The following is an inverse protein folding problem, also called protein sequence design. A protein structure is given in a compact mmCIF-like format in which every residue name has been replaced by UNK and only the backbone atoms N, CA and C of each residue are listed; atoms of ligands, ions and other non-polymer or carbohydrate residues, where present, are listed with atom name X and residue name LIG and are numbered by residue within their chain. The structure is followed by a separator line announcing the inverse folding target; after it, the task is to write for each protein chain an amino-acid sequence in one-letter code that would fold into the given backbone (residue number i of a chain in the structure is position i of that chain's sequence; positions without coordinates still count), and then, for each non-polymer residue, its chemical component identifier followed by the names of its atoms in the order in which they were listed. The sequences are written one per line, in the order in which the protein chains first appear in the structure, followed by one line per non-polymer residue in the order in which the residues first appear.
data_IF_533588020349
#
_entry.id   IF_533588020349
#
_cell.length_a   1.000
_cell.length_b   1.000
_cell.length_c   1.000
_cell.angle_alpha   90.00
_cell.angle_beta   90.00
_cell.angle_gamma   90.00
#
_symmetry.space_group_name_H-M   'P 1'
#
loop_
_entity.id
_entity.type
_entity.pdbx_description
1 polymer ?
#
# COMPACT_ATOMS: atom_id res chain seq x y z
N UNK A 1 28.51 -6.35 -6.89
CA UNK A 1 27.40 -6.38 -7.16
C UNK A 1 26.07 -5.62 -6.41
N UNK A 2 24.67 -5.31 -7.21
CA UNK A 2 24.40 -4.19 -6.04
C UNK A 2 23.44 -4.89 -5.58
N UNK A 3 22.87 -5.11 -4.03
CA UNK A 3 22.28 -5.77 -3.38
C UNK A 3 21.10 -6.13 -4.04
N UNK A 4 20.46 -5.13 -4.69
CA UNK A 4 18.85 -5.29 -5.40
C UNK A 4 18.68 -6.31 -6.71
N UNK A 5 20.27 -6.24 -7.31
CA UNK A 5 20.24 -7.29 -8.12
C UNK A 5 20.50 -8.63 -8.12
N UNK A 6 20.66 -8.52 -6.39
CA UNK A 6 20.94 -10.30 -5.93
C UNK A 6 19.65 -10.70 -5.37
N UNK A 7 19.14 -9.87 -4.89
CA UNK A 7 17.51 -10.19 -4.22
C UNK A 7 16.99 -10.62 -5.96
N UNK A 8 17.12 -9.71 -6.69
CA UNK A 8 15.85 -10.01 -8.16
C UNK A 8 16.17 -11.28 -8.35
N UNK A 9 17.68 -11.72 -8.28
CA UNK A 9 18.33 -13.27 -9.12
C UNK A 9 17.80 -14.17 -8.17
N UNK A 10 17.53 -13.77 -6.76
CA UNK A 10 17.31 -15.04 -5.74
C UNK A 10 15.75 -15.20 -5.87
N UNK A 11 15.03 -14.09 -5.89
CA UNK A 11 13.42 -14.43 -5.90
C UNK A 11 13.27 -15.10 -7.53
N UNK A 12 13.59 -14.61 -8.21
CA UNK A 12 13.57 -15.16 -9.78
C UNK A 12 13.92 -16.97 -9.95
N UNK A 13 14.87 -17.00 -9.20
CA UNK A 13 15.53 -18.68 -8.75
C UNK A 13 14.06 -19.50 -8.93
N UNK A 14 13.11 -18.94 -7.34
CA UNK A 14 12.00 -19.70 -7.11
C UNK A 14 10.33 -19.29 -7.10
N UNK A 15 10.42 -18.21 -8.04
CA UNK A 15 9.22 -17.56 -8.35
C UNK A 15 9.66 -16.24 -9.59
N UNK A 16 9.51 -17.23 -10.87
CA UNK A 16 10.17 -16.60 -11.83
C UNK A 16 9.27 -14.87 -12.19
N UNK A 17 9.81 -14.03 -12.59
CA UNK A 17 9.32 -12.88 -12.87
C UNK A 17 8.88 -11.48 -11.90
N UNK A 18 9.13 -12.72 -11.02
CA UNK A 18 8.98 -11.39 -9.27
C UNK A 18 9.77 -10.50 -8.69
N UNK A 19 10.76 -10.99 -9.36
CA UNK A 19 12.41 -10.31 -8.48
C UNK A 19 12.18 -8.98 -8.97
N UNK A 20 11.84 -8.31 -10.13
CA UNK A 20 11.58 -6.61 -10.18
C UNK A 20 10.70 -6.18 -9.78
N UNK A 21 9.37 -6.41 -9.41
CA UNK A 21 8.45 -6.10 -8.22
C UNK A 21 8.44 -5.73 -7.29
N UNK A 22 9.42 -7.09 -6.48
CA UNK A 22 10.20 -6.94 -5.02
C UNK A 22 10.74 -5.71 -5.04
N UNK A 23 11.97 -6.39 -5.90
CA UNK A 23 13.04 -4.87 -5.59
C UNK A 23 12.35 -3.23 -5.65
N UNK A 24 11.33 -3.33 -6.80
CA UNK A 24 10.90 -1.94 -6.71
C UNK A 24 9.53 -1.74 -5.78
N UNK A 25 9.12 -2.84 -5.06
CA UNK A 25 8.35 -2.84 -3.45
C UNK A 25 9.74 -1.70 -2.34
N UNK A 26 10.42 -3.12 -2.26
CA UNK A 26 11.56 -2.84 -1.22
C UNK A 26 11.95 -1.55 -1.67
N UNK A 27 12.42 -0.62 -2.19
CA UNK A 27 12.55 0.46 -2.97
C UNK A 27 11.37 1.74 -2.16
N UNK A 28 10.52 1.96 -2.83
CA UNK A 28 9.37 2.29 -2.39
C UNK A 28 8.86 2.25 -0.71
N UNK A 29 9.34 1.32 -0.35
CA UNK A 29 8.90 1.01 1.19
C UNK A 29 10.08 1.89 1.88
N UNK A 30 11.60 2.16 1.54
CA UNK A 30 12.73 2.07 2.07
C UNK A 30 12.45 4.18 1.47
N UNK A 31 12.18 4.36 0.95
CA UNK A 31 12.00 5.75 0.07
C UNK A 31 10.36 6.54 0.86
N UNK A 32 9.49 5.56 1.94
CA UNK A 32 8.51 6.15 2.36
C UNK A 32 8.01 6.51 1.27
N UNK A 33 7.43 5.82 0.33
CA UNK A 33 6.50 6.01 -0.85
C UNK A 33 5.13 5.07 -0.99
N UNK A 34 4.63 5.89 -1.46
CA UNK A 34 2.93 4.48 -1.62
C UNK A 34 3.43 3.92 -3.40
N UNK A 35 2.79 2.57 -3.01
CA UNK A 35 3.13 2.21 -4.41
C UNK A 35 2.13 1.15 -4.65
N UNK A 36 1.93 1.58 -5.97
CA UNK A 36 0.21 0.85 -6.16
C UNK A 36 0.62 -0.35 -6.80
N UNK A 37 0.03 -1.36 -7.07
CA UNK A 37 0.38 -2.50 -8.01
C UNK A 37 -0.87 -2.95 -8.51
N UNK A 38 -0.47 -2.84 -9.65
CA UNK A 38 -1.92 -3.30 -10.90
C UNK A 38 -1.32 -4.71 -11.63
N UNK A 39 -1.98 -5.51 -10.76
CA UNK A 39 -1.77 -7.00 -11.71
C UNK A 39 -3.39 -7.31 -11.95
N UNK A 40 -3.73 -8.52 -12.90
CA UNK A 40 -4.64 -9.29 -13.00
C UNK A 40 -4.58 -10.27 -11.37
N UNK A 41 -5.52 -10.71 -11.48
CA UNK A 41 -5.28 -12.36 -10.48
C UNK A 41 -4.41 -13.30 -10.42
N UNK A 42 -3.71 -13.47 -9.60
CA UNK A 42 -2.85 -14.33 -10.30
C UNK A 42 -1.52 -14.29 -10.01
N UNK A 43 -1.15 -13.24 -10.81
CA UNK A 43 0.06 -12.62 -10.36
C UNK A 43 0.70 -12.39 -9.82
N UNK A 44 0.66 -12.91 -8.24
CA UNK A 44 1.47 -12.96 -7.20
C UNK A 44 1.99 -11.46 -6.67
N UNK A 45 0.80 -10.48 -6.86
CA UNK A 45 0.88 -9.23 -6.06
C UNK A 45 0.73 -9.26 -4.55
N UNK A 46 -0.28 -9.74 -4.28
CA UNK A 46 -0.15 -10.57 -2.37
C UNK A 46 0.71 -11.00 -1.85
N UNK A 47 1.63 -11.89 -2.68
CA UNK A 47 2.84 -12.45 -2.48
C UNK A 47 4.01 -11.42 -2.00
N UNK A 48 4.09 -10.71 -3.43
CA UNK A 48 5.30 -9.43 -3.07
C UNK A 48 4.86 -8.32 -1.95
N UNK A 49 3.75 -8.04 -2.07
CA UNK A 49 3.11 -7.00 -0.52
C UNK A 49 3.30 -7.83 0.91
N UNK A 50 3.06 -8.85 0.54
CA UNK A 50 3.24 -9.40 2.17
C UNK A 50 4.69 -10.30 2.11
N UNK A 51 5.58 -10.75 1.29
CA UNK A 51 6.88 -10.90 2.02
C UNK A 51 7.61 -9.34 1.93
N UNK A 52 7.98 -8.59 1.42
CA UNK A 52 8.28 -7.44 1.13
C UNK A 52 7.83 -6.52 2.47
N UNK A 53 6.50 -6.37 2.58
CA UNK A 53 6.02 -5.67 3.87
C UNK A 53 6.13 -6.49 5.34
N UNK A 54 5.96 -7.37 5.29
CA UNK A 54 6.25 -8.26 6.43
C UNK A 54 7.32 -8.24 6.69
N UNK A 55 8.45 -7.98 5.93
CA UNK A 55 9.76 -7.74 6.51
C UNK A 55 10.54 -6.73 6.65
N UNK A 56 9.70 -5.75 6.81
CA UNK A 56 9.69 -4.13 7.47
C UNK A 56 9.44 -3.97 8.71
N UNK A 57 10.13 -3.17 9.36
CA UNK A 57 9.35 -3.02 10.59
C UNK A 57 7.84 -2.28 10.66
N UNK A 58 7.14 -2.75 12.04
CA UNK A 58 5.95 -2.20 12.58
C UNK A 58 5.08 -2.56 10.78
N UNK A 59 4.84 -4.03 9.96
CA UNK A 59 3.95 -3.73 9.16
C UNK A 59 2.16 -3.87 9.81
N UNK A 60 1.49 -3.04 9.04
CA UNK A 60 0.08 -3.06 8.92
C UNK A 60 -0.58 -3.74 8.01
N UNK A 61 -1.32 -4.74 8.25
CA UNK A 61 -1.89 -5.02 7.02
C UNK A 61 -3.79 -5.32 6.72
N UNK A 62 -4.30 -4.71 5.52
CA UNK A 62 -5.57 -4.73 5.82
C UNK A 62 -6.18 -5.30 4.25
N UNK A 63 -6.98 -6.62 4.61
CA UNK A 63 -7.45 -6.94 3.37
C UNK A 63 -8.20 -6.19 2.50
N UNK A 64 -8.59 -5.11 3.16
CA UNK A 64 -9.78 -3.97 2.57
C UNK A 64 -9.80 -2.67 2.99
N UNK A 65 -9.31 -1.38 2.53
CA UNK A 65 -9.45 -0.07 2.94
C UNK A 65 -10.89 0.05 2.03
N UNK A 66 -11.27 1.48 2.24
CA UNK A 66 -11.74 2.48 2.50
C UNK A 66 -11.59 3.78 2.99
N UNK A 67 -11.98 4.74 2.64
CA UNK A 67 -11.87 5.93 3.24
C UNK A 67 -12.26 6.14 4.82
N UNK A 68 -13.75 5.31 4.95
CA UNK A 68 -14.26 5.08 6.58
C UNK A 68 -13.36 3.74 7.30
N UNK A 69 -12.67 3.00 6.46
CA UNK A 69 -11.64 2.26 7.17
C UNK A 69 -10.48 2.74 7.61
N UNK A 70 -9.63 3.51 6.84
CA UNK A 70 -8.93 4.70 6.74
C UNK A 70 -9.28 5.68 8.15
N UNK A 71 -10.59 6.00 8.20
CA UNK A 71 -10.89 6.98 9.83
C UNK A 71 -10.81 6.36 10.73
N UNK A 72 -11.41 5.12 10.80
CA UNK A 72 -11.67 4.19 11.67
C UNK A 72 -10.34 3.16 12.45
N UNK A 73 -9.12 3.70 11.11
CA UNK A 73 -7.87 3.14 11.69
C UNK A 73 -6.76 4.93 12.11
N UNK A 74 -7.14 5.83 12.01
CA UNK A 74 -7.04 7.11 12.31
C UNK A 74 -5.96 7.30 13.60
N UNK A 75 -6.31 6.33 14.76
CA UNK A 75 -6.10 6.35 16.03
C UNK A 75 -4.28 5.79 15.69
N UNK A 76 -4.28 4.73 15.23
CA UNK A 76 -3.42 3.65 15.16
C UNK A 76 -2.13 4.75 14.06
N UNK A 77 -3.16 4.83 13.09
CA UNK A 77 -1.63 5.64 12.24
C UNK A 77 -0.95 7.21 12.31
N UNK A 78 -1.67 7.45 13.58
CA UNK A 78 -1.05 8.73 14.11
C UNK A 78 0.58 8.71 14.98
N UNK A 79 0.96 9.68 14.24
CA UNK A 79 2.76 8.95 14.70
C UNK A 79 3.25 8.01 13.70
N UNK A 80 2.49 7.01 12.98
CA UNK A 80 2.95 5.71 12.70
C UNK A 80 3.88 6.07 11.72
N UNK A 81 5.08 5.12 12.18
CA UNK A 81 6.32 4.37 11.61
C UNK A 81 6.39 2.91 11.05
N UNK A 82 6.02 2.68 9.76
CA UNK A 82 5.90 1.25 9.25
C UNK A 82 5.54 1.06 8.43
N UNK A 83 4.81 0.23 7.55
CA UNK A 83 4.65 -0.04 6.00
C UNK A 83 2.78 0.10 6.35
N UNK A 84 1.54 0.01 5.56
CA UNK A 84 0.52 -0.16 5.78
C UNK A 84 0.60 -0.84 4.04
N UNK A 85 -0.40 -1.80 4.19
CA UNK A 85 -0.29 -2.98 3.01
C UNK A 85 -1.35 -3.10 3.24
N UNK A 86 -1.85 -2.96 1.68
CA UNK A 86 -3.98 -3.16 1.37
C UNK A 86 -3.89 -4.11 0.36
N UNK A 87 -4.61 -5.31 0.38
CA UNK A 87 -4.07 -6.47 -0.49
C UNK A 87 -4.94 -6.10 -1.34
N UNK A 88 -6.55 -5.60 -1.00
CA UNK A 88 -7.28 -5.06 -1.92
C UNK A 88 -8.38 -3.67 -2.20
N UNK A 89 -8.08 -2.70 -2.97
CA UNK A 89 -9.06 -1.72 -2.69
C UNK A 89 -10.53 -2.53 -2.98
N UNK A 90 -11.90 -1.94 -2.31
CA UNK A 90 -12.54 -2.46 -2.18
C UNK A 90 -13.34 -2.52 -3.56
N UNK A 91 -13.13 -3.95 -4.04
CA UNK A 91 -14.17 -4.52 -5.51
C UNK A 91 -15.40 -4.28 -5.69
N UNK A 92 -16.29 -3.96 -4.09
CA UNK A 92 -17.51 -3.30 -4.24
C UNK A 92 -17.97 -1.89 -4.29
N UNK A 93 -17.00 -1.40 -4.48
CA UNK A 93 -16.99 0.69 -4.34
C UNK A 93 -17.04 0.87 -5.67
N UNK A 94 -17.72 2.02 -5.52
CA UNK A 94 -18.15 3.02 -6.61
C UNK A 94 -16.38 3.42 -7.37
N UNK A 95 -16.58 3.61 -8.83
CA UNK A 95 -14.90 4.24 -9.29
C UNK A 95 -14.64 5.44 -7.82
N UNK A 96 -15.67 6.38 -7.97
CA UNK A 96 -15.30 7.54 -7.39
C UNK A 96 -14.67 6.88 -6.23
N UNK A 97 -15.04 6.61 -5.25
CA UNK A 97 -14.98 5.86 -3.99
C UNK A 97 -13.62 5.30 -4.00
N UNK A 98 -13.30 4.54 -4.85
CA UNK A 98 -11.97 4.02 -5.05
C UNK A 98 -10.52 4.91 -5.25
N UNK A 99 -10.91 5.75 -6.09
CA UNK A 99 -10.09 6.90 -6.83
C UNK A 99 -10.16 7.91 -5.24
N UNK A 100 -10.87 8.30 -4.71
CA UNK A 100 -10.65 8.88 -3.29
C UNK A 100 -10.07 8.27 -2.20
N UNK A 101 -9.96 6.47 -2.31
CA UNK A 101 -9.43 5.93 -1.12
C UNK A 101 -7.93 6.07 -1.19
N UNK A 102 -7.65 5.63 -3.00
CA UNK A 102 -6.37 6.01 -3.40
C UNK A 102 -6.11 7.28 -3.34
N UNK A 103 -6.36 8.81 -3.59
CA UNK A 103 -5.55 9.74 -3.48
C UNK A 103 -5.55 10.22 -1.76
N UNK A 104 -6.64 9.86 -0.97
CA UNK A 104 -6.41 10.20 0.17
C UNK A 104 -5.02 8.92 1.11
N UNK A 105 -5.29 7.92 0.66
CA UNK A 105 -3.92 6.99 1.26
C UNK A 105 -2.49 7.78 0.16
N UNK A 106 -2.76 8.52 -0.97
CA UNK A 106 -1.48 9.60 -1.31
C UNK A 106 -0.62 10.55 -0.72
N UNK A 107 -2.32 10.91 -0.54
CA UNK A 107 -1.97 12.41 0.39
C UNK A 107 -1.51 12.65 2.01
N UNK A 108 -1.92 11.49 2.66
CA UNK A 108 -1.90 10.66 3.96
C UNK A 108 -0.09 10.40 3.74
N UNK A 109 0.32 9.80 2.93
CA UNK A 109 2.22 9.04 2.86
C UNK A 109 2.78 10.40 2.04
N UNK A 110 2.82 11.32 1.44
CA UNK A 110 3.22 12.60 0.98
C UNK A 110 2.85 13.49 2.03
N UNK A 111 2.13 13.83 2.38
CA UNK A 111 1.42 15.21 3.38
C UNK A 111 2.02 14.84 4.74
N UNK A 112 2.52 13.73 5.12
CA UNK A 112 2.38 13.08 6.23
C UNK A 112 1.12 13.11 7.53
N UNK A 113 0.11 13.53 6.64
CA UNK A 113 -1.36 14.18 7.13
C UNK A 113 -2.79 13.87 6.15
N UNK A 114 -3.75 13.69 6.75
CA UNK A 114 -5.04 13.80 5.97
C UNK A 114 -5.69 14.27 6.93
N UNK A 115 -6.88 15.08 6.51
CA UNK A 115 -8.34 15.18 7.02
C UNK A 115 -9.62 15.29 6.22
N UNK A 116 -10.63 15.03 7.28
CA UNK A 116 -11.81 15.06 6.06
C UNK A 116 -13.17 15.29 6.83
N UNK A 117 -13.60 16.29 6.73
CA UNK A 117 -14.59 16.96 7.58
C UNK A 117 -15.89 16.44 7.11
N UNK A 118 -16.11 15.42 5.65
CA UNK A 118 -17.32 14.98 5.40
C UNK A 118 -18.11 14.43 6.40
N UNK A 119 -19.79 14.64 6.52
CA UNK A 119 -20.85 13.73 7.80
C UNK A 119 -20.45 12.43 7.51
N UNK A 120 -20.01 11.73 8.16
CA UNK A 120 -19.67 10.55 8.19
C UNK A 120 -18.26 9.83 7.88
N UNK A 121 -17.25 10.73 8.02
CA UNK A 121 -16.11 10.23 7.85
C UNK A 121 -15.39 11.69 8.70
N UNK A 122 -15.39 11.67 9.79
CA UNK A 122 -14.78 13.14 10.28
C UNK A 122 -13.35 12.40 10.82
N UNK A 123 -12.36 12.63 10.25
CA UNK A 123 -11.28 12.05 10.98
C UNK A 123 -9.65 12.99 10.95
N UNK A 124 -8.81 12.52 11.55
CA UNK A 124 -7.62 13.54 11.27
C UNK A 124 -6.48 12.92 12.02
N UNK A 125 -5.45 12.31 10.52
CA UNK A 125 -4.12 11.46 10.90
C UNK A 125 -3.15 12.57 10.58
N UNK A 126 -2.26 12.57 11.47
CA UNK A 126 -1.02 13.46 11.21
C UNK A 126 0.04 12.84 11.83
N UNK A 127 1.35 13.41 11.50
CA UNK A 127 3.14 12.70 11.65
C UNK A 127 2.95 11.43 10.91
N UNK A 128 2.14 11.17 10.20
CA UNK A 128 1.94 9.79 9.58
C UNK A 128 3.35 9.92 8.27
N UNK A 129 4.60 8.82 9.15
CA UNK A 129 6.02 9.02 8.44
C UNK A 129 6.21 7.71 7.75
N UNK A 130 5.14 6.75 7.64
CA UNK A 130 5.23 4.86 6.89
C UNK A 130 5.45 5.13 5.48
N UNK A 131 5.05 4.27 4.80
CA UNK A 131 4.72 3.77 3.68
C UNK A 131 3.81 2.76 3.20
N UNK A 132 3.06 2.94 1.92
CA UNK A 132 2.12 2.32 1.65
C UNK A 132 1.92 1.18 0.40
N UNK A 133 2.10 0.12 0.41
CA UNK A 133 1.82 -1.16 -0.73
C UNK A 133 0.11 -1.06 -0.61
N UNK A 134 -0.20 -0.86 -1.96
CA UNK A 134 -1.93 -1.21 -2.43
C UNK A 134 -1.32 -1.66 -3.46
N UNK A 135 -2.43 -3.16 -3.73
CA UNK A 135 -2.86 -3.76 -4.37
C UNK A 135 -4.25 -3.34 -5.10
N UNK A 136 -4.18 -2.94 -6.73
CA UNK A 136 -5.36 -3.64 -7.33
C UNK A 136 -5.64 -4.42 -8.35
N UNK A 137 -6.94 -4.83 -9.14
CA UNK A 137 -7.10 -5.32 -10.41
C UNK A 137 -7.40 -4.06 -11.18
N UNK A 138 -6.31 -4.86 -12.69
CA UNK A 138 -7.32 -3.59 -13.87
C UNK A 138 -8.55 -3.35 -14.04
N UNK A 139 -9.23 -4.21 -13.74
CA UNK A 139 -10.73 -4.15 -14.15
C UNK A 139 -11.32 -2.54 -13.22
N UNK A 140 -10.73 -2.50 -12.08
CA UNK A 140 -10.77 -1.47 -11.27
C UNK A 140 -10.14 -0.06 -11.40
N UNK A 141 -9.43 0.05 -12.79
CA UNK A 141 -9.09 1.27 -12.74
C UNK A 141 -10.14 1.98 -14.23
N UNK A 142 -10.63 1.38 -14.79
CA UNK A 142 -11.97 1.53 -15.80
C UNK A 142 -12.88 2.95 -15.24
#
# INVERSE_FOLDING_TARGET
MHYLNQVIKEVDETHPHLGNPVAVAMLAIKAKKLLLLVSPRGCGKSRITSFVGLSYPNPMLEDRLSVAGLAALGGDLNGYQGVLIVDDIAKTQTPYARITTITTLAELVYSHYCKSHLQGSNFEISNFNGAALVNIQPILLK
#
